data_IF_891650241685
#
_entry.id   IF_891650241685
#
_cell.length_a   1.000
_cell.length_b   1.000
_cell.length_c   1.000
_cell.angle_alpha   90.00
_cell.angle_beta   90.00
_cell.angle_gamma   90.00
#
_symmetry.space_group_name_H-M   'P 1'
#
loop_
_entity.id
_entity.type
_entity.pdbx_description
1 polymer ?
#
# COMPACT_ATOMS: atom_id res chain seq x y z
N UNK A 1 1.40 -2.91 -1.17
CA UNK A 1 0.38 -4.18 -0.40
C UNK A 1 0.74 -4.23 0.82
N UNK A 2 -0.01 -4.51 1.42
CA UNK A 2 -0.05 -4.60 2.76
C UNK A 2 -0.20 -5.94 3.93
N UNK A 3 -0.43 -7.31 2.52
CA UNK A 3 -0.23 -8.78 2.88
C UNK A 3 0.31 -9.42 1.91
N UNK A 4 1.20 -10.87 2.37
CA UNK A 4 1.75 -11.36 2.07
C UNK A 4 1.37 -11.77 0.28
N UNK A 5 0.45 -12.54 0.75
CA UNK A 5 -0.66 -12.49 -0.49
C UNK A 5 -0.25 -11.70 -1.97
N UNK A 6 -0.33 -10.41 -1.45
CA UNK A 6 -0.50 -9.02 -2.61
C UNK A 6 1.38 -9.01 -2.46
N UNK A 7 1.96 -9.52 -1.85
CA UNK A 7 3.41 -9.12 -1.96
C UNK A 7 3.86 -9.86 -3.18
N UNK A 8 4.06 -11.18 -3.16
CA UNK A 8 4.18 -12.06 -4.78
C UNK A 8 3.42 -10.92 -6.08
N UNK A 9 3.04 -10.72 -6.07
CA UNK A 9 2.42 -9.71 -7.50
C UNK A 9 3.61 -8.97 -7.54
N UNK A 10 4.01 -7.94 -6.67
CA UNK A 10 4.55 -6.82 -6.66
C UNK A 10 6.27 -7.21 -6.64
N UNK A 11 6.37 -8.51 -6.39
CA UNK A 11 7.72 -8.69 -6.59
C UNK A 11 8.65 -8.69 -7.53
N UNK A 12 8.08 -9.14 -8.60
CA UNK A 12 8.94 -8.95 -10.03
C UNK A 12 8.55 -7.77 -10.37
N UNK A 13 7.96 -6.77 -10.03
CA UNK A 13 7.71 -5.22 -10.58
C UNK A 13 9.12 -4.83 -9.67
N UNK A 14 9.33 -5.08 -8.30
CA UNK A 14 9.91 -4.24 -7.26
C UNK A 14 11.84 -4.45 -8.53
N UNK A 15 11.78 -6.27 -8.54
CA UNK A 15 13.05 -6.45 -9.39
C UNK A 15 13.24 -5.98 -10.66
N UNK A 16 12.27 -5.70 -11.25
CA UNK A 16 12.26 -4.93 -12.78
C UNK A 16 12.69 -2.90 -12.45
N UNK A 17 12.32 -2.71 -11.60
CA UNK A 17 12.16 -1.43 -10.89
C UNK A 17 13.60 -1.09 -10.50
N UNK A 18 14.20 -2.13 -9.80
CA UNK A 18 15.66 -2.22 -9.27
C UNK A 18 16.95 -2.01 -9.92
N UNK A 19 16.45 -3.22 -11.11
CA UNK A 19 17.15 -3.07 -12.30
C UNK A 19 17.41 -1.84 -13.58
N UNK A 20 16.73 -1.72 -13.08
CA UNK A 20 16.61 0.22 -13.74
C UNK A 20 17.49 1.14 -13.38
N UNK A 21 18.11 1.49 -14.59
CA UNK A 21 18.91 3.05 -13.83
C UNK A 21 17.90 4.48 -13.63
N UNK A 22 16.93 4.75 -14.42
CA UNK A 22 16.43 5.87 -14.59
C UNK A 22 15.44 6.02 -13.56
N UNK A 23 14.85 4.75 -12.25
CA UNK A 23 14.46 4.19 -10.97
C UNK A 23 14.71 4.13 -10.23
N UNK A 24 14.10 4.58 -8.79
CA UNK A 24 14.73 4.40 -8.15
C UNK A 24 13.39 3.99 -6.54
N UNK A 25 14.15 2.50 -6.36
CA UNK A 25 12.88 1.71 -5.82
C UNK A 25 12.44 2.06 -4.53
N UNK A 26 11.70 2.66 -4.05
CA UNK A 26 11.40 2.72 -2.72
C UNK A 26 10.04 1.96 -1.88
N UNK A 27 10.47 1.13 -0.90
CA UNK A 27 9.61 0.23 -0.88
C UNK A 27 8.87 0.45 1.11
N UNK A 28 7.61 0.77 1.40
CA UNK A 28 6.94 0.79 2.47
C UNK A 28 6.43 -0.08 2.68
N UNK A 29 6.98 -1.23 4.17
CA UNK A 29 6.21 -1.77 4.51
C UNK A 29 5.06 -1.60 5.74
N UNK A 30 3.70 -2.32 5.17
CA UNK A 30 2.73 -2.05 6.05
C UNK A 30 1.97 -2.68 6.78
N UNK A 31 0.31 -2.31 7.78
CA UNK A 31 -0.44 -3.53 7.76
C UNK A 31 0.23 -5.24 8.44
N UNK A 32 -0.53 -6.05 7.79
CA UNK A 32 -0.37 -7.60 8.21
C UNK A 32 1.38 -7.67 7.86
N UNK A 33 1.90 -7.07 7.48
CA UNK A 33 3.50 -7.39 6.85
C UNK A 33 4.21 -6.93 8.33
N UNK A 34 3.30 -5.91 9.09
CA UNK A 34 4.36 -5.53 10.49
C UNK A 34 3.89 -6.66 11.78
N UNK A 35 3.07 -7.51 11.57
CA UNK A 35 2.33 -7.90 12.64
C UNK A 35 2.44 -9.40 12.67
N UNK A 36 2.91 -9.28 14.47
CA UNK A 36 3.37 -10.94 14.75
C UNK A 36 2.35 -12.22 14.37
N UNK A 37 0.80 -11.83 14.22
CA UNK A 37 0.02 -12.53 13.84
C UNK A 37 -0.16 -13.22 12.64
N UNK A 38 -0.16 -12.01 11.56
CA UNK A 38 0.63 -12.87 10.33
C UNK A 38 1.38 -13.24 10.11
N UNK A 39 2.94 -13.47 10.49
CA UNK A 39 4.02 -13.80 10.58
C UNK A 39 5.22 -12.97 10.69
N UNK A 40 5.44 -11.37 10.67
CA UNK A 40 5.89 -10.69 10.25
C UNK A 40 7.00 -10.85 9.02
N UNK A 41 5.57 -10.78 7.84
CA UNK A 41 6.47 -11.13 7.05
C UNK A 41 6.88 -9.95 5.91
N UNK A 42 7.31 -8.86 6.59
CA UNK A 42 8.81 -8.20 6.39
C UNK A 42 10.02 -8.65 5.85
N UNK A 43 9.76 -9.86 6.98
CA UNK A 43 11.17 -10.34 6.99
C UNK A 43 11.42 -10.82 5.56
N UNK A 44 10.62 -11.79 4.90
CA UNK A 44 10.44 -12.04 3.53
C UNK A 44 10.91 -11.37 2.54
N UNK A 45 10.18 -9.66 2.33
CA UNK A 45 11.07 -8.89 1.75
C UNK A 45 12.16 -8.37 1.71
N UNK A 46 12.37 -8.52 3.21
CA UNK A 46 14.11 -7.83 3.77
C UNK A 46 14.86 -8.98 3.41
N UNK A 47 15.19 -10.36 2.66
CA UNK A 47 15.76 -11.34 2.19
C UNK A 47 15.85 -10.70 0.68
N UNK A 48 15.19 -10.54 0.03
CA UNK A 48 15.78 -10.00 -1.38
C UNK A 48 15.71 -8.12 -1.79
N UNK A 49 15.03 -7.36 -0.85
CA UNK A 49 14.65 -6.08 -0.72
C UNK A 49 15.24 -5.08 0.24
N UNK A 50 15.85 -3.96 0.35
CA UNK A 50 16.04 -2.98 1.43
C UNK A 50 14.24 -2.11 1.51
N UNK A 51 13.72 -2.41 3.09
CA UNK A 51 12.69 -1.71 3.08
C UNK A 51 13.03 -0.53 3.33
N UNK A 52 12.67 0.42 2.70
CA UNK A 52 12.79 1.84 2.98
C UNK A 52 12.25 2.59 4.21
N UNK A 53 10.48 2.05 4.48
CA UNK A 53 10.07 2.60 5.86
C UNK A 53 9.40 1.55 6.40
N UNK A 54 9.07 1.21 7.59
CA UNK A 54 8.10 0.53 7.94
C UNK A 54 7.11 1.23 9.06
N UNK A 55 5.74 1.01 8.82
CA UNK A 55 4.88 1.73 8.82
C UNK A 55 3.75 1.11 9.73
N UNK A 56 4.01 1.05 10.95
CA UNK A 56 2.92 -0.06 11.42
C UNK A 56 1.40 0.45 12.07
N UNK A 57 0.41 0.18 11.37
CA UNK A 57 -1.06 0.97 11.01
C UNK A 57 -2.49 0.06 11.84
N UNK A 58 -1.91 -1.82 12.27
CA UNK A 58 -2.65 -1.86 12.58
C UNK A 58 -3.11 -1.80 14.42
N UNK A 59 -3.92 -2.07 14.43
CA UNK A 59 -4.25 -1.65 15.99
C UNK A 59 -4.64 -2.84 16.32
N UNK A 60 -4.81 -3.51 18.18
CA UNK A 60 -4.83 -4.73 18.25
C UNK A 60 -6.28 -5.10 18.89
N UNK A 61 -7.12 -4.80 18.06
CA UNK A 61 -8.35 -5.26 18.15
C UNK A 61 -9.21 -5.37 16.82
N UNK A 62 -10.05 -5.54 16.01
CA UNK A 62 -10.91 -6.34 14.60
C UNK A 62 -12.63 -5.56 14.75
N UNK A 63 -12.57 -4.59 15.86
CA UNK A 63 -14.05 -3.73 15.34
C UNK A 63 -13.76 -2.72 15.09
N UNK A 64 -15.22 -2.14 14.07
CA UNK A 64 -15.21 -1.15 13.04
C UNK A 64 -14.49 0.21 13.64
N UNK A 65 -14.29 0.79 14.76
CA UNK A 65 -13.92 1.75 15.57
C UNK A 65 -12.38 1.81 15.07
N UNK A 66 -11.75 0.58 16.05
CA UNK A 66 -10.55 0.38 15.55
C UNK A 66 -9.95 0.16 14.06
N UNK A 67 -11.32 -0.09 13.26
CA UNK A 67 -10.97 0.08 11.71
C UNK A 67 -10.38 1.12 10.73
N UNK A 68 -11.61 1.93 11.60
CA UNK A 68 -11.58 3.50 11.35
C UNK A 68 -9.97 4.38 12.01
N UNK A 69 -9.86 3.82 12.85
CA UNK A 69 -8.36 4.33 13.67
C UNK A 69 -7.31 4.21 12.88
N UNK A 70 -7.07 2.79 12.84
CA UNK A 70 -6.15 2.30 11.27
C UNK A 70 -6.09 2.85 10.56
N UNK A 71 -6.80 3.56 9.61
CA UNK A 71 -6.99 4.24 8.60
C UNK A 71 -6.75 6.12 9.09
N UNK A 72 -6.97 6.49 9.86
CA UNK A 72 -6.60 7.98 10.33
C UNK A 72 -4.87 7.92 11.05
N UNK A 73 -4.19 6.68 11.29
CA UNK A 73 -3.10 6.54 11.66
C UNK A 73 -2.03 5.95 10.04
N UNK A 74 -2.88 5.29 9.38
CA UNK A 74 -2.36 5.26 7.96
C UNK A 74 -2.26 6.74 7.21
N UNK A 75 -3.39 6.99 7.21
CA UNK A 75 -3.10 8.40 6.45
C UNK A 75 -1.95 9.42 7.28
N UNK A 76 -2.01 9.60 8.33
CA UNK A 76 -1.39 10.68 8.74
C UNK A 76 0.56 10.72 8.66
N UNK A 77 0.46 9.02 9.21
CA UNK A 77 2.00 8.21 8.96
C UNK A 77 2.40 7.90 7.32
N UNK A 78 1.16 7.91 6.72
CA UNK A 78 1.80 8.10 5.06
C UNK A 78 1.97 9.44 4.43
N UNK A 79 1.17 10.52 5.11
CA UNK A 79 1.33 12.39 4.71
C UNK A 79 3.08 12.00 4.82
N UNK A 80 3.40 11.94 6.07
CA UNK A 80 4.74 12.07 7.00
C UNK A 80 5.61 11.30 6.01
N UNK A 81 5.04 9.90 5.70
CA UNK A 81 6.71 9.59 4.89
C UNK A 81 6.51 9.83 3.38
N UNK A 82 5.26 10.45 2.42
CA UNK A 82 5.63 10.80 1.15
C UNK A 82 6.55 11.89 1.50
N UNK A 83 6.46 13.11 2.91
CA UNK A 83 7.01 14.58 2.85
C UNK A 83 8.58 14.32 3.02
N UNK A 84 8.73 13.01 3.27
CA UNK A 84 10.24 12.60 3.93
C UNK A 84 10.76 12.05 2.93
N UNK A 85 10.37 10.99 2.19
CA UNK A 85 10.56 10.39 0.70
C UNK A 85 10.38 10.75 -0.36
N UNK A 86 9.63 12.14 -0.52
CA UNK A 86 9.62 12.82 -2.13
C UNK A 86 9.23 11.30 -3.07
N UNK A 87 8.32 10.69 -3.13
CA UNK A 87 8.45 9.81 -4.36
C UNK A 87 7.87 10.80 -5.58
N UNK A 88 8.10 10.60 -6.54
CA UNK A 88 7.52 11.10 -7.73
C UNK A 88 6.53 10.47 -8.16
N UNK A 89 6.27 9.38 -7.59
CA UNK A 89 4.57 8.40 -8.23
C UNK A 89 5.17 7.15 -7.35
N UNK A 90 3.77 7.06 -6.79
CA UNK A 90 3.01 5.73 -5.43
C UNK A 90 2.71 4.59 -6.67
N UNK A 91 3.10 3.33 -6.23
CA UNK A 91 2.02 1.98 -6.87
C UNK A 91 1.66 1.33 -5.59
N UNK A 92 0.22 0.90 -5.94
CA UNK A 92 -0.18 0.73 -5.20
C UNK A 92 -1.19 -1.02 -5.75
N UNK A 93 -1.04 -1.82 -4.36
CA UNK A 93 -2.21 -2.74 -5.27
C UNK A 93 -3.46 -3.20 -4.57
N UNK A 94 -4.32 -3.71 -5.18
CA UNK A 94 -5.17 -4.29 -4.31
C UNK A 94 -6.25 -3.22 -4.01
N UNK A 95 -7.24 -3.55 -2.43
CA UNK A 95 -8.45 -2.71 -2.45
C UNK A 95 -8.51 -2.82 -0.74
N UNK A 96 -7.83 -3.27 -0.26
CA UNK A 96 -7.78 -3.14 1.04
C UNK A 96 -8.03 -1.77 2.01
N UNK A 97 -8.74 -1.62 3.21
CA UNK A 97 -9.26 -0.36 3.34
C UNK A 97 -7.85 0.36 3.75
N UNK A 98 -6.82 0.01 4.10
CA UNK A 98 -5.54 0.92 4.25
C UNK A 98 -4.75 1.61 2.99
N UNK A 99 -4.90 1.35 1.84
CA UNK A 99 -5.09 1.31 0.61
C UNK A 99 -5.58 2.79 0.15
N UNK A 100 -7.01 2.80 0.73
CA UNK A 100 -7.83 3.84 0.79
C UNK A 100 -7.33 5.25 1.21
N UNK A 101 -6.87 5.19 2.74
CA UNK A 101 -5.85 6.28 3.17
C UNK A 101 -4.71 6.36 2.62
N UNK A 102 -3.73 5.47 2.07
CA UNK A 102 -2.94 5.45 1.19
C UNK A 102 -2.63 6.45 -0.39
N UNK A 103 -3.77 6.24 -0.92
CA UNK A 103 -4.53 6.62 -2.30
C UNK A 103 -5.08 7.94 -1.80
N UNK A 104 -5.65 8.44 -0.76
CA UNK A 104 -6.36 9.90 -0.37
C UNK A 104 -4.92 10.67 0.29
N UNK A 105 -4.03 10.12 0.24
CA UNK A 105 -3.13 10.83 0.56
C UNK A 105 -2.00 11.28 -0.79
N UNK A 106 -2.41 10.75 -1.21
CA UNK A 106 -1.53 10.45 -2.80
C UNK A 106 -2.22 11.63 -3.50
N UNK A 107 -3.50 11.58 -3.34
CA UNK A 107 -4.39 12.57 -4.10
C UNK A 107 -4.73 14.19 -3.74
N UNK A 108 -4.57 14.19 -2.33
CA UNK A 108 -4.26 15.78 -1.70
C UNK A 108 -2.52 16.19 -1.61
N UNK A 109 -1.76 15.23 -1.77
CA UNK A 109 -0.32 15.45 -1.74
C UNK A 109 0.06 15.99 -3.37
N UNK A 110 -0.70 15.51 -4.60
CA UNK A 110 -0.75 16.00 -5.62
C UNK A 110 0.29 14.62 -6.41
N UNK A 111 0.63 13.51 -5.63
CA UNK A 111 1.30 12.44 -5.91
C UNK A 111 0.49 11.48 -7.04
N UNK A 112 1.34 11.07 -8.05
CA UNK A 112 0.83 10.65 -8.93
C UNK A 112 0.72 9.07 -8.34
N UNK A 113 -0.41 8.51 -8.64
CA UNK A 113 -0.63 6.96 -8.15
C UNK A 113 -0.89 6.25 -9.38
N UNK A 114 0.05 4.66 -9.23
CA UNK A 114 -0.68 3.71 -9.91
C UNK A 114 -1.39 2.68 -9.26
N UNK A 115 -2.60 2.09 -9.63
CA UNK A 115 -3.59 1.33 -9.12
C UNK A 115 -3.22 0.00 -9.84
N UNK A 116 -2.92 -1.16 -9.45
CA UNK A 116 -2.66 -3.01 -9.79
C UNK A 116 -4.02 -3.13 -8.87
N UNK A 117 -4.64 -4.15 -10.08
CA UNK A 117 -5.87 -4.96 -9.89
C UNK A 117 -6.95 -4.50 -9.60
N UNK A 118 -7.15 -3.21 -10.13
CA UNK A 118 -8.05 -2.41 -9.63
C UNK A 118 -9.77 -2.66 -10.50
N UNK A 119 -9.24 -3.73 -11.41
CA UNK A 119 -11.00 -4.33 -12.02
C UNK A 119 -11.49 -5.48 -11.61
N UNK A 120 -10.60 -6.19 -10.48
CA UNK A 120 -11.44 -7.27 -10.13
C UNK A 120 -12.68 -6.92 -9.75
N UNK A 121 -13.86 -8.04 -9.67
CA UNK A 121 -14.93 -7.67 -8.65
C UNK A 121 -14.82 -8.50 -7.69
N UNK A 122 -15.31 -8.25 -6.84
CA UNK A 122 -15.29 -9.24 -5.69
C UNK A 122 -17.00 -8.88 -4.94
N UNK A 123 -18.03 -9.11 -5.68
CA UNK A 123 -19.84 -9.20 -5.61
C UNK A 123 -20.06 -9.01 -4.49
N UNK A 124 -19.98 -7.43 -3.97
CA UNK A 124 -20.71 -7.18 -3.00
C UNK A 124 -20.31 -6.90 -1.57
N UNK A 125 -18.50 -7.57 -1.83
CA UNK A 125 -17.87 -6.77 -0.86
C UNK A 125 -17.67 -5.17 -0.52
N UNK A 126 -17.39 -4.73 1.03
CA UNK A 126 -17.09 -3.58 1.20
C UNK A 126 -15.59 -2.76 0.11
N UNK A 127 -14.49 -3.98 0.02
CA UNK A 127 -13.82 -3.68 -1.05
C UNK A 127 -14.07 -3.38 -2.78
N UNK A 128 -14.95 -3.97 -3.04
CA UNK A 128 -15.34 -3.38 -4.42
C UNK A 128 -15.61 -1.44 -4.41
N UNK A 129 -16.31 -0.94 -3.40
CA UNK A 129 -16.23 0.27 -3.20
C UNK A 129 -14.85 0.61 -2.72
N UNK A 130 -13.95 0.45 -1.86
CA UNK A 130 -12.99 0.93 -1.81
C UNK A 130 -11.70 0.80 -3.12
N UNK A 131 -11.99 -0.10 -3.89
CA UNK A 131 -11.79 -0.47 -5.55
C UNK A 131 -11.54 0.57 -6.45
N UNK A 132 -12.84 0.60 -6.38
CA UNK A 132 -13.30 2.02 -7.96
C UNK A 132 -12.83 3.35 -6.76
N UNK A 133 -12.97 3.33 -5.63
CA UNK A 133 -12.33 4.88 -5.09
C UNK A 133 -11.74 5.07 -5.05
N UNK A 134 -10.16 3.96 -4.84
CA UNK A 134 -8.61 4.07 -5.06
C UNK A 134 -8.63 4.38 -6.75
N UNK A 135 -9.20 3.68 -8.14
CA UNK A 135 -9.00 3.67 -9.31
C UNK A 135 -9.10 4.88 -9.53
N UNK A 136 -10.49 5.50 -9.22
CA UNK A 136 -11.14 7.06 -9.73
C UNK A 136 -10.05 7.68 -9.23
N UNK A 137 -8.90 7.77 -8.04
CA UNK A 137 -8.06 8.52 -7.59
C UNK A 137 -6.24 8.39 -7.92
N UNK A 138 -6.10 7.18 -8.73
CA UNK A 138 -5.18 6.81 -9.98
C UNK A 138 -4.99 7.56 -10.86
N UNK A 139 -3.72 7.72 -11.34
CA UNK A 139 -3.67 8.38 -12.33
C UNK A 139 -3.52 7.29 -13.71
N UNK A 140 -2.23 6.24 -13.06
CA UNK A 140 -2.75 4.93 -13.96
C UNK A 140 -3.25 4.01 -13.29
N UNK A 141 -4.01 2.84 -14.03
CA UNK A 141 -4.84 2.07 -13.88
C UNK A 141 -4.34 0.71 -14.23
N UNK A 142 -4.05 -0.22 -13.97
CA UNK A 142 -3.62 -1.56 -14.96
C UNK A 142 -4.88 -2.78 -14.15
N UNK A 143 -5.27 -3.45 -15.17
CA UNK A 143 -6.17 -4.65 -15.35
C UNK A 143 -5.60 -5.95 -15.67
#
# INVERSE_FOLDING_TARGET
>A
SATRAEWYLLRNLCHEIQNDKDLNLQIIATGAHLSPEFGLTYKEIEKEFKITKKIPILLASDDKISLCKSMSLAFSAFSQAFEDLKPDMVVILGDRYEMLSVASVCLLMHIPLVHLCGGELTLGAIDDSIRHSISKMSHLHFV
#
